data_IF_851760572385
#
_entry.id   IF_851760572385
#
_cell.length_a   1.000
_cell.length_b   1.000
_cell.length_c   1.000
_cell.angle_alpha   90.00
_cell.angle_beta   90.00
_cell.angle_gamma   90.00
#
_symmetry.space_group_name_H-M   'P 1'
#
loop_
_entity.id
_entity.type
_entity.pdbx_description
1 polymer ?
#
# COMPACT_ATOMS: atom_id res chain seq x y z
N UNK A 1 -23.37 8.22 32.95
CA UNK A 1 -22.65 6.96 32.51
C UNK A 1 -21.72 7.20 31.91
N UNK A 2 -20.62 6.62 32.53
CA UNK A 2 -18.94 6.75 32.59
C UNK A 2 -19.17 6.24 31.05
N UNK A 3 -18.06 7.20 29.94
CA UNK A 3 -17.74 7.27 28.70
C UNK A 3 -17.30 5.48 28.39
N UNK A 4 -16.50 5.16 29.12
CA UNK A 4 -15.84 3.65 29.45
C UNK A 4 -16.39 2.42 29.51
N UNK A 5 -17.73 2.68 29.75
CA UNK A 5 -18.82 1.65 29.68
C UNK A 5 -19.54 1.07 28.72
N UNK A 6 -19.39 2.42 28.00
CA UNK A 6 -20.17 2.39 26.08
C UNK A 6 -18.91 2.20 25.00
N UNK A 7 -18.04 2.26 25.25
CA UNK A 7 -17.06 1.79 24.56
C UNK A 7 -16.18 -0.05 24.60
N UNK A 8 -16.90 -0.09 25.92
CA UNK A 8 -16.81 -1.50 26.58
C UNK A 8 -18.01 -2.58 25.73
N UNK A 9 -19.11 -1.84 25.77
CA UNK A 9 -19.95 -2.70 24.79
C UNK A 9 -20.01 -2.29 23.34
N UNK A 10 -19.63 -1.36 22.87
CA UNK A 10 -19.11 -1.02 21.45
C UNK A 10 -17.99 -1.99 20.40
N UNK A 11 -17.30 -2.33 21.67
CA UNK A 11 -15.85 -3.05 20.78
C UNK A 11 -16.31 -4.34 21.16
N UNK A 12 -16.07 -4.99 19.77
CA UNK A 12 -16.21 -6.07 19.26
C UNK A 12 -14.50 -7.29 20.02
N UNK A 13 -14.44 -8.02 20.92
CA UNK A 13 -13.20 -8.38 21.69
C UNK A 13 -12.74 -9.26 20.64
N UNK A 14 -11.47 -9.54 20.09
CA UNK A 14 -10.87 -10.09 19.27
C UNK A 14 -10.14 -11.59 20.00
N UNK A 15 -10.44 -12.18 20.90
CA UNK A 15 -9.58 -12.99 21.56
C UNK A 15 -8.81 -13.91 20.96
N UNK A 16 -10.13 -14.65 20.18
CA UNK A 16 -9.01 -15.65 19.06
C UNK A 16 -9.36 -15.57 17.63
N UNK A 17 -9.09 -16.45 16.54
CA UNK A 17 -9.48 -16.27 15.20
C UNK A 17 -10.52 -16.06 14.99
N UNK A 18 -11.92 -17.05 15.53
CA UNK A 18 -13.04 -17.14 15.37
C UNK A 18 -14.34 -15.81 16.08
N UNK A 19 -13.72 -15.41 16.36
CA UNK A 19 -14.15 -13.96 17.27
C UNK A 19 -13.59 -12.94 16.13
N UNK A 20 -12.36 -13.03 15.62
CA UNK A 20 -11.98 -11.67 14.66
C UNK A 20 -12.84 -11.90 13.53
N UNK A 21 -13.03 -13.62 13.14
CA UNK A 21 -13.95 -13.89 12.16
C UNK A 21 -15.05 -13.46 12.33
N UNK A 22 -15.76 -13.25 13.36
CA UNK A 22 -17.49 -12.91 13.56
C UNK A 22 -17.48 -11.45 13.47
N UNK A 23 -16.72 -10.94 14.07
CA UNK A 23 -16.42 -9.05 14.34
C UNK A 23 -16.40 -8.67 12.41
N UNK A 24 -15.23 -9.59 12.02
CA UNK A 24 -15.09 -9.08 10.69
C UNK A 24 -16.20 -9.30 9.61
N UNK A 25 -17.49 -10.60 9.58
CA UNK A 25 -18.56 -10.90 9.01
C UNK A 25 -19.80 -9.59 9.23
N UNK A 26 -19.64 -9.49 11.18
CA UNK A 26 -20.53 -8.58 10.68
C UNK A 26 -20.40 -6.85 9.73
N UNK A 27 -19.24 -6.49 10.14
CA UNK A 27 -18.89 -5.31 9.36
C UNK A 27 -18.96 -5.79 7.68
N UNK A 28 -18.52 -6.96 7.21
CA UNK A 28 -19.05 -6.94 6.02
C UNK A 28 -20.62 -7.46 5.44
N UNK A 29 -21.38 -7.72 6.65
CA UNK A 29 -23.04 -8.15 6.48
C UNK A 29 -23.49 -6.42 6.54
N UNK A 30 -22.87 -5.63 7.02
CA UNK A 30 -22.78 -4.23 7.50
C UNK A 30 -23.36 -3.19 6.36
N UNK A 31 -22.63 -4.39 5.02
CA UNK A 31 -22.15 -3.18 4.01
C UNK A 31 -23.37 -3.25 3.01
N UNK A 32 -23.87 -2.24 1.79
CA UNK A 32 -24.95 -2.43 1.21
C UNK A 32 -24.32 -3.10 -0.14
N UNK A 33 -22.95 -2.66 -0.59
CA UNK A 33 -21.89 -3.68 -1.53
C UNK A 33 -21.36 -4.47 -0.75
N UNK A 34 -20.66 -5.61 -1.15
CA UNK A 34 -19.40 -6.26 -0.48
C UNK A 34 -18.03 -5.57 -1.35
N UNK A 35 -17.28 -5.32 -0.49
CA UNK A 35 -16.42 -4.67 -0.65
C UNK A 35 -15.18 -5.80 -1.95
N UNK A 36 -14.88 -4.62 -2.57
CA UNK A 36 -14.13 -5.47 -3.59
C UNK A 36 -11.98 -4.83 -2.87
N UNK A 37 -12.13 -4.25 -1.96
CA UNK A 37 -10.99 -4.21 -1.56
C UNK A 37 -11.18 -3.72 -0.09
N UNK A 38 -10.25 -4.76 0.81
CA UNK A 38 -10.53 -4.70 2.48
C UNK A 38 -8.92 -4.45 2.97
N UNK A 39 -9.02 -3.11 3.34
CA UNK A 39 -7.78 -2.39 3.47
C UNK A 39 -7.48 -3.19 5.24
N UNK A 40 -6.42 -2.93 5.71
CA UNK A 40 -6.04 -3.03 7.10
C UNK A 40 -4.78 -2.39 6.99
N UNK A 41 -4.55 -1.41 7.65
CA UNK A 41 -3.34 -0.52 8.26
C UNK A 41 -2.81 -0.65 9.55
N UNK A 42 -1.34 -0.35 9.96
CA UNK A 42 -0.86 -0.48 10.42
C UNK A 42 -0.47 1.00 10.62
N UNK A 43 -0.10 1.44 12.41
CA UNK A 43 0.40 2.58 12.61
C UNK A 43 2.31 2.91 12.70
N UNK A 44 2.29 1.77 12.56
CA UNK A 44 3.82 1.91 12.34
C UNK A 44 4.53 0.27 11.89
N UNK A 45 5.64 0.76 11.09
CA UNK A 45 6.26 -0.76 10.42
C UNK A 45 7.17 -1.22 11.69
N UNK A 46 7.10 -2.61 11.96
CA UNK A 46 8.21 -3.45 12.11
C UNK A 46 7.88 -3.97 13.63
N UNK A 47 6.16 -3.56 14.01
CA UNK A 47 5.65 -3.99 14.98
C UNK A 47 5.32 -5.70 14.64
N UNK A 48 5.66 -6.67 15.51
CA UNK A 48 4.97 -7.70 15.34
C UNK A 48 3.67 -8.48 15.13
N UNK A 49 2.97 -7.12 16.05
CA UNK A 49 1.81 -7.66 16.15
C UNK A 49 0.39 -7.03 15.19
N UNK A 50 0.94 -6.72 14.08
CA UNK A 50 0.41 -5.91 12.82
C UNK A 50 0.36 -6.84 12.09
N UNK A 51 1.40 -7.12 11.41
CA UNK A 51 1.53 -8.51 10.36
C UNK A 51 0.96 -9.97 10.94
N UNK A 52 1.04 -10.01 12.18
CA UNK A 52 0.49 -11.10 12.52
C UNK A 52 -1.39 -10.95 12.54
N UNK A 53 -1.62 -10.20 12.61
CA UNK A 53 -3.32 -9.68 12.47
C UNK A 53 -3.40 -9.84 11.69
N UNK A 54 -2.90 -9.14 10.19
CA UNK A 54 -2.86 -9.47 9.04
C UNK A 54 -3.32 -10.91 8.49
N UNK A 55 -2.19 -11.81 9.13
CA UNK A 55 -2.11 -13.02 8.65
C UNK A 55 -3.47 -13.87 9.22
N UNK A 56 -3.73 -13.67 10.41
CA UNK A 56 -5.01 -14.22 10.77
C UNK A 56 -6.36 -14.03 9.75
N UNK A 57 -6.19 -12.58 9.67
CA UNK A 57 -7.35 -12.00 9.01
C UNK A 57 -7.40 -12.62 7.71
N UNK A 58 -6.37 -12.84 6.87
CA UNK A 58 -6.43 -13.12 5.68
C UNK A 58 -6.45 -14.98 5.34
N UNK A 59 -6.19 -15.55 6.69
CA UNK A 59 -7.08 -17.27 6.88
C UNK A 59 -8.09 -16.92 6.58
N UNK A 60 -9.13 -16.25 7.69
CA UNK A 60 -10.27 -16.33 7.41
C UNK A 60 -10.71 -15.65 6.46
N UNK A 61 -10.56 -14.51 5.68
CA UNK A 61 -10.99 -14.08 4.26
C UNK A 61 -10.83 -14.92 3.04
N UNK A 62 -10.15 -15.96 2.96
CA UNK A 62 -9.73 -16.87 2.17
C UNK A 62 -10.78 -17.33 2.16
N UNK A 63 -11.44 -18.16 3.47
CA UNK A 63 -13.04 -19.00 3.18
C UNK A 63 -14.06 -18.24 2.76
N UNK A 64 -14.03 -17.24 2.53
CA UNK A 64 -15.01 -15.86 2.10
C UNK A 64 -14.79 -15.80 0.53
N UNK A 65 -13.90 -16.23 -0.08
CA UNK A 65 -13.05 -16.15 -1.57
C UNK A 65 -12.33 -14.75 -1.97
N UNK A 66 -11.65 -14.40 -1.05
CA UNK A 66 -10.31 -13.41 -1.39
C UNK A 66 -9.27 -14.03 -2.16
N UNK A 67 -8.64 -13.85 -2.76
CA UNK A 67 -7.81 -14.46 -3.70
C UNK A 67 -6.73 -13.16 -3.94
N UNK A 68 -6.38 -12.99 -3.36
CA UNK A 68 -5.16 -11.79 -3.28
C UNK A 68 -5.05 -11.03 -2.49
N UNK A 69 -3.70 -11.12 -1.67
CA UNK A 69 -3.20 -10.06 -0.49
C UNK A 69 -2.12 -9.29 -1.52
N UNK A 70 -2.23 -7.35 -1.16
CA UNK A 70 -1.25 -6.68 -1.95
C UNK A 70 -0.64 -5.83 -0.51
N UNK A 71 0.64 -5.96 -0.56
CA UNK A 71 1.40 -5.20 0.66
C UNK A 71 1.49 -3.72 0.28
N UNK A 72 2.61 -2.99 1.15
CA UNK A 72 3.34 -2.26 0.82
C UNK A 72 4.68 -2.36 0.23
N UNK A 73 4.74 -2.96 -0.71
CA UNK A 73 6.14 -3.16 -0.76
C UNK A 73 6.14 -2.82 -2.63
N UNK A 74 7.43 -2.57 -3.43
CA UNK A 74 7.72 -2.11 -4.82
C UNK A 74 6.56 -3.35 -5.83
N UNK A 75 5.96 -2.85 -6.75
CA UNK A 75 4.91 -3.20 -7.20
C UNK A 75 5.59 -4.79 -8.14
N UNK A 76 7.06 -4.34 -8.54
CA UNK A 76 7.85 -5.72 -9.19
C UNK A 76 8.29 -6.50 -8.40
N UNK A 77 8.91 -5.91 -7.63
CA UNK A 77 9.42 -7.04 -6.36
C UNK A 77 9.16 -7.94 -6.04
N UNK A 78 7.46 -7.34 -5.51
CA UNK A 78 6.36 -8.30 -5.44
C UNK A 78 6.20 -9.68 -6.02
N UNK A 79 6.71 -9.55 -7.51
CA UNK A 79 6.73 -11.00 -8.46
C UNK A 79 7.27 -11.58 -8.17
N UNK A 80 8.53 -11.57 -7.33
CA UNK A 80 9.40 -12.75 -6.84
C UNK A 80 9.10 -13.60 -5.99
N UNK A 81 8.25 -13.09 -4.97
CA UNK A 81 6.87 -13.57 -3.57
C UNK A 81 5.85 -14.29 -4.39
N UNK A 82 5.28 -13.64 -5.54
CA UNK A 82 4.03 -14.34 -6.73
C UNK A 82 4.26 -15.44 -7.12
N UNK A 83 5.49 -15.52 -7.60
CA UNK A 83 5.87 -16.63 -8.72
C UNK A 83 6.56 -18.13 -7.27
N UNK A 84 7.37 -17.14 -6.64
CA UNK A 84 7.90 -18.86 -5.20
C UNK A 84 6.16 -19.12 -4.55
N UNK A 85 5.16 -18.43 -4.34
CA UNK A 85 3.92 -18.91 -3.39
C UNK A 85 3.14 -19.63 -4.26
N UNK A 86 3.48 -19.20 -6.02
CA UNK A 86 3.02 -20.04 -6.87
C UNK A 86 3.62 -21.40 -7.48
N UNK A 87 4.75 -21.84 -7.01
CA UNK A 87 5.27 -23.17 -6.94
C UNK A 87 6.66 -23.29 -7.46
N UNK A 88 7.68 -21.90 -7.35
CA UNK A 88 8.99 -21.93 -7.68
C UNK A 88 9.62 -22.41 -7.22
N UNK A 89 10.77 -22.72 -7.50
CA UNK A 89 11.71 -23.62 -6.19
C UNK A 89 13.05 -22.50 -6.35
N UNK A 90 12.62 -21.65 -5.06
CA UNK A 90 13.66 -20.74 -4.90
C UNK A 90 13.37 -20.76 -3.53
N UNK A 91 14.90 -20.41 -2.93
CA UNK A 91 15.30 -20.21 -1.34
C UNK A 91 13.95 -19.16 -1.01
N UNK A 92 13.41 -18.98 0.48
CA UNK A 92 12.84 -18.65 1.18
C UNK A 92 13.09 -17.21 1.61
N UNK A 93 14.48 -17.43 2.06
CA UNK A 93 15.24 -16.36 2.86
C UNK A 93 15.84 -15.14 1.00
N UNK A 94 16.17 -15.98 0.07
CA UNK A 94 15.74 -15.03 -1.07
C UNK A 94 15.39 -14.25 -1.87
N UNK A 95 14.13 -15.16 -1.63
CA UNK A 95 12.25 -14.13 -1.74
C UNK A 95 12.52 -13.35 -0.77
N UNK A 96 12.26 -13.22 0.39
CA UNK A 96 11.90 -12.41 1.43
C UNK A 96 12.91 -11.09 0.96
N UNK A 97 14.26 -11.24 0.68
CA UNK A 97 15.65 -10.36 0.77
C UNK A 97 15.31 -9.83 -0.31
N UNK A 98 14.60 -9.72 -1.57
CA UNK A 98 14.26 -9.28 -2.92
C UNK A 98 13.17 -9.12 -3.31
N UNK A 99 11.86 -10.14 -2.91
CA UNK A 99 10.65 -9.59 -3.12
C UNK A 99 10.16 -8.66 -2.31
N UNK A 100 10.58 -7.99 -1.21
CA UNK A 100 10.31 -6.95 -0.31
C UNK A 100 11.10 -5.96 -0.42
N UNK A 101 10.56 -4.48 -0.72
CA UNK A 101 11.31 -3.17 -0.60
C UNK A 101 11.21 -3.21 0.61
N UNK A 102 11.88 -1.95 1.22
CA UNK A 102 12.39 -1.16 2.20
C UNK A 102 12.83 -1.83 3.30
N UNK A 103 13.36 -3.47 3.17
CA UNK A 103 14.08 -4.05 4.05
C UNK A 103 12.74 -4.77 4.83
N UNK A 104 11.34 -5.14 4.59
CA UNK A 104 9.82 -5.61 4.86
C UNK A 104 10.41 -6.93 4.90
N UNK A 105 11.11 -7.66 3.99
CA UNK A 105 11.01 -9.57 4.42
C UNK A 105 11.42 -9.42 5.58
N UNK A 106 12.11 -8.82 6.10
CA UNK A 106 12.64 -9.15 7.77
C UNK A 106 11.80 -8.74 8.34
N UNK A 107 10.52 -8.07 8.63
CA UNK A 107 9.74 -7.85 9.62
C UNK A 107 8.56 -9.36 9.80
N UNK A 108 8.76 -9.63 11.56
CA UNK A 108 8.15 -10.59 11.80
C UNK A 108 6.56 -10.61 10.66
N UNK A 109 6.19 -11.84 10.79
CA UNK A 109 4.69 -12.27 10.02
C UNK A 109 4.68 -12.39 8.51
N UNK A 110 5.56 -11.89 8.03
CA UNK A 110 6.02 -11.63 6.28
C UNK A 110 6.37 -13.22 5.98
N UNK A 111 7.63 -13.17 6.63
CA UNK A 111 8.27 -15.25 6.40
C UNK A 111 6.85 -15.99 6.59
N UNK A 112 6.60 -16.00 7.66
CA UNK A 112 5.14 -17.10 7.50
C UNK A 112 4.04 -16.83 6.99
N UNK A 113 3.71 -15.37 6.74
CA UNK A 113 2.91 -15.25 5.56
C UNK A 113 2.99 -15.78 4.28
N UNK A 114 4.29 -15.82 3.95
CA UNK A 114 4.84 -16.17 2.12
C UNK A 114 4.68 -17.95 2.47
N UNK A 115 5.01 -18.91 3.55
CA UNK A 115 5.24 -20.10 3.70
C UNK A 115 3.72 -20.51 4.26
N UNK A 116 3.16 -19.56 4.55
CA UNK A 116 1.75 -19.94 4.35
C UNK A 116 0.58 -19.84 3.20
N UNK A 117 0.87 -18.67 2.53
CA UNK A 117 0.34 -19.19 0.82
C UNK A 117 0.82 -19.87 0.12
N UNK A 118 2.60 -20.19 0.42
CA UNK A 118 3.10 -21.11 0.03
C UNK A 118 2.40 -22.67 -0.15
N UNK A 119 1.84 -23.11 1.05
CA UNK A 119 1.39 -24.10 1.25
C UNK A 119 -0.22 -24.62 1.21
N UNK A 120 -0.84 -23.41 1.06
CA UNK A 120 -2.35 -22.94 0.88
C UNK A 120 -2.18 -23.01 -0.82
N UNK A 121 -1.38 -22.75 -1.61
CA UNK A 121 -1.20 -22.61 -2.92
C UNK A 121 -1.16 -24.49 -3.79
N UNK A 122 -0.47 -25.19 -2.62
CA UNK A 122 -0.04 -26.24 -2.93
C UNK A 122 -1.22 -27.02 -3.72
N UNK A 123 -0.81 -27.77 -4.65
CA UNK A 123 -1.74 -28.61 -5.09
C UNK A 123 -3.50 -28.01 -5.74
N UNK A 124 -3.32 -26.44 -5.29
CA UNK A 124 -4.70 -25.91 -5.70
C UNK A 124 -4.66 -25.67 -7.62
N UNK A 125 -5.28 -25.37 -8.29
CA UNK A 125 -5.68 -24.42 -9.26
C UNK A 125 -5.17 -22.98 -9.40
N UNK A 126 -4.67 -22.59 -10.77
CA UNK A 126 -4.76 -21.09 -10.65
C UNK A 126 -5.35 -20.50 -9.83
N UNK A 127 -6.25 -20.80 -10.73
CA UNK A 127 -7.50 -19.89 -10.24
C UNK A 127 -7.81 -19.74 -8.87
N UNK A 128 -7.75 -20.32 -8.34
CA UNK A 128 -8.31 -20.83 -7.10
C UNK A 128 -6.89 -20.33 -6.01
N UNK A 129 -6.08 -20.43 -6.41
CA UNK A 129 -4.65 -19.80 -5.33
C UNK A 129 -4.58 -18.20 -5.09
N UNK A 130 -4.19 -17.89 -3.74
CA UNK A 130 -3.81 -16.55 -3.21
C UNK A 130 -2.64 -16.33 -4.20
N UNK A 131 -2.74 -14.89 -5.17
CA UNK A 131 -2.14 -14.29 -5.15
C UNK A 131 -1.81 -13.00 -4.62
N UNK A 132 -0.18 -12.90 -4.41
CA UNK A 132 0.86 -11.98 -4.28
C UNK A 132 1.16 -10.67 -4.75
N UNK A 133 0.81 -9.69 -4.29
CA UNK A 133 1.04 -7.95 -5.01
C UNK A 133 1.76 -7.24 -4.34
N UNK A 134 2.86 -6.80 -4.87
CA UNK A 134 3.05 -5.05 -4.31
C UNK A 134 1.96 -3.87 -4.82
N UNK A 135 2.11 -2.95 -4.29
CA UNK A 135 1.64 -1.56 -4.89
C UNK A 135 2.05 -0.54 -4.94
N UNK A 136 3.31 -0.40 -3.56
CA UNK A 136 3.73 0.65 -3.59
C UNK A 136 5.29 1.16 -5.21
N UNK A 137 5.53 2.18 -5.33
CA UNK A 137 6.10 3.11 -6.39
C UNK A 137 7.85 2.28 -5.89
N UNK A 138 8.58 2.29 -6.84
CA UNK A 138 10.07 1.44 -7.07
C UNK A 138 10.97 3.14 -6.45
N UNK A 139 10.68 2.91 -5.06
CA UNK A 139 11.26 4.50 -4.43
C UNK A 139 11.39 3.88 -2.97
N UNK A 140 12.71 4.28 -2.73
CA UNK A 140 13.11 4.00 -1.21
C UNK A 140 13.25 4.99 -0.40
N UNK A 141 13.78 5.20 0.94
CA UNK A 141 13.89 6.03 1.98
C UNK A 141 14.86 7.06 1.46
N UNK A 142 15.95 6.69 1.00
CA UNK A 142 16.62 7.37 0.53
C UNK A 142 17.20 7.98 -1.21
N UNK A 143 16.04 7.51 -2.08
CA UNK A 143 16.06 7.77 -3.09
C UNK A 143 14.42 7.10 -4.24
N UNK A 144 15.16 6.82 -5.27
CA UNK A 144 14.50 6.66 -6.45
C UNK A 144 14.96 5.91 -7.37
N UNK A 145 14.19 4.41 -8.27
CA UNK A 145 14.99 3.74 -8.84
C UNK A 145 15.34 4.76 -10.31
N UNK A 146 15.69 4.20 -11.05
CA UNK A 146 16.24 4.77 -12.50
C UNK A 146 15.22 4.54 -13.11
N UNK A 147 14.61 5.66 -14.18
CA UNK A 147 13.27 5.17 -15.14
C UNK A 147 13.77 4.12 -16.42
N UNK A 148 15.27 4.01 -16.31
CA UNK A 148 15.54 3.04 -17.31
C UNK A 148 14.99 1.61 -17.32
N UNK A 149 14.55 1.05 -16.38
CA UNK A 149 14.10 -0.52 -16.73
C UNK A 149 12.81 -0.20 -16.92
N UNK A 150 11.75 1.22 -16.43
CA UNK A 150 10.25 1.02 -17.00
C UNK A 150 10.54 1.35 -18.30
N UNK A 151 11.11 2.38 -19.24
CA UNK A 151 11.00 2.96 -20.12
C UNK A 151 11.79 1.70 -21.31
N UNK A 152 12.79 1.14 -20.83
CA UNK A 152 13.01 0.07 -21.97
C UNK A 152 12.35 -1.46 -21.33
N UNK A 153 11.49 -1.39 -20.95
CA UNK A 153 10.08 -2.28 -20.24
C UNK A 153 9.18 -2.14 -21.25
N UNK A 154 8.50 -1.33 -21.24
CA UNK A 154 7.77 -0.55 -21.94
C UNK A 154 8.01 -0.55 -23.77
N UNK A 155 8.93 -0.25 -23.98
CA UNK A 155 9.75 -0.15 -25.55
C UNK A 155 9.45 -1.38 -25.94
N UNK A 156 10.25 -2.60 -25.49
CA UNK A 156 10.90 -3.53 -26.17
C UNK A 156 9.37 -4.23 -26.44
N UNK A 157 8.44 -4.16 -25.40
CA UNK A 157 7.08 -4.73 -25.80
C UNK A 157 6.00 -4.44 -27.14
N UNK A 158 7.04 -3.57 -27.25
CA UNK A 158 6.00 -2.93 -28.37
C UNK A 158 6.85 -3.22 -29.62
N UNK A 159 6.12 -4.26 -30.79
CA UNK A 159 6.70 -4.00 -31.89
C UNK A 159 7.11 -2.96 -32.42
N UNK A 160 8.65 -3.36 -32.91
CA UNK A 160 9.76 -2.10 -33.73
C UNK A 160 8.71 -1.63 -34.85
N UNK A 161 7.70 -1.68 -35.42
CA UNK A 161 6.80 -0.92 -36.33
C UNK A 161 5.99 0.13 -36.18
N UNK A 162 5.89 0.08 -34.57
CA UNK A 162 4.68 0.85 -33.28
C UNK A 162 5.12 1.45 -32.75
N UNK A 163 7.27 1.49 -32.24
CA UNK A 163 7.80 2.46 -31.37
C UNK A 163 7.82 3.54 -31.79
N UNK A 164 7.38 4.90 -30.96
CA UNK A 164 7.83 5.64 -31.45
C UNK A 164 8.52 6.59 -31.67
N UNK A 165 9.04 7.54 -32.24
CA UNK A 165 10.26 7.87 -33.12
C UNK A 165 11.10 8.58 -31.94
N UNK A 166 10.51 9.18 -30.87
CA UNK A 166 11.31 10.13 -29.57
C UNK A 166 12.21 8.61 -28.88
N UNK A 167 11.97 7.23 -29.14
CA UNK A 167 12.58 6.41 -28.44
C UNK A 167 14.19 5.90 -28.90
N UNK A 168 14.46 6.82 -30.11
CA UNK A 168 15.50 6.34 -31.31
C UNK A 168 16.97 6.81 -30.25
N UNK A 169 17.11 8.33 -29.41
CA UNK A 169 17.93 8.29 -28.54
C UNK A 169 17.58 7.98 -26.85
N UNK A 170 17.12 7.10 -26.52
CA UNK A 170 16.34 7.04 -25.36
C UNK A 170 17.60 6.33 -24.51
N UNK A 171 18.93 5.58 -24.74
CA UNK A 171 19.76 5.23 -24.04
C UNK A 171 20.61 6.74 -23.65
N UNK A 172 21.15 7.43 -24.85
CA UNK A 172 21.95 8.74 -24.69
C UNK A 172 21.04 9.89 -23.65
N UNK A 173 19.72 9.84 -23.90
CA UNK A 173 18.76 10.59 -22.63
C UNK A 173 18.50 10.13 -21.30
N UNK A 174 18.90 9.06 -21.22
CA UNK A 174 19.13 7.99 -19.71
C UNK A 174 20.48 8.39 -18.97
N UNK A 175 21.26 8.49 -19.91
CA UNK A 175 22.70 8.28 -19.31
C UNK A 175 23.13 7.35 -18.54
N UNK A 176 23.90 7.81 -17.39
CA UNK A 176 24.40 6.90 -16.17
C UNK A 176 22.91 6.77 -14.71
N UNK A 177 22.64 5.09 -14.62
CA UNK A 177 21.83 4.77 -13.66
C UNK A 177 22.56 5.47 -12.66
N UNK A 178 23.98 5.27 -12.29
CA UNK A 178 23.97 6.35 -10.78
C UNK A 178 23.93 7.61 -10.53
N UNK A 179 23.43 8.56 -11.92
CA UNK A 179 22.56 9.87 -11.81
C UNK A 179 21.32 10.30 -11.38
N UNK A 180 20.90 9.08 -11.50
CA UNK A 180 19.14 9.06 -11.20
C UNK A 180 19.00 8.56 -9.53
N UNK A 181 20.22 7.59 -9.10
CA UNK A 181 20.13 6.49 -8.08
C UNK A 181 21.01 7.31 -7.14
N UNK A 182 21.47 8.55 -7.23
CA UNK A 182 22.25 9.51 -6.40
C UNK A 182 21.09 9.55 -5.00
N UNK A 183 21.74 9.30 -3.85
CA UNK A 183 20.45 8.76 -2.74
C UNK A 183 20.87 10.56 -2.18
N UNK A 184 22.02 11.30 -2.48
CA UNK A 184 22.04 12.78 -2.21
C UNK A 184 21.16 13.96 -2.27
N UNK A 185 20.22 13.41 -3.57
CA UNK A 185 19.50 14.18 -4.59
C UNK A 185 18.15 13.89 -3.40
N UNK A 186 17.99 13.45 -2.58
CA UNK A 186 17.18 13.37 -1.44
C UNK A 186 17.30 14.86 -0.68
N UNK A 187 17.81 14.97 -0.05
CA UNK A 187 18.47 15.66 0.88
C UNK A 187 18.95 17.27 0.11
N UNK A 188 19.10 17.17 -1.40
CA UNK A 188 19.83 18.65 -1.59
C UNK A 188 18.96 18.35 -3.13
N UNK A 189 18.26 19.43 -3.60
CA UNK A 189 17.66 19.02 -4.90
C UNK A 189 18.63 19.55 -6.06
N UNK A 190 19.50 19.93 -5.93
CA UNK A 190 20.92 20.80 -6.99
C UNK A 190 21.52 18.92 -7.45
N UNK A 191 21.48 17.98 -6.53
CA UNK A 191 21.82 16.79 -6.88
C UNK A 191 21.38 15.77 -7.86
N UNK A 192 19.81 15.86 -7.81
CA UNK A 192 18.78 15.63 -8.50
C UNK A 192 19.29 16.06 -10.45
N UNK A 193 18.89 15.06 -10.79
CA UNK A 193 19.16 15.02 -12.57
C UNK A 193 17.87 15.17 -13.04
N UNK A 194 16.60 15.38 -12.47
CA UNK A 194 14.48 15.16 -12.45
C UNK A 194 14.48 16.41 -13.22
N UNK A 195 15.17 18.17 -13.16
CA UNK A 195 15.02 18.71 -13.99
C UNK A 195 15.81 19.32 -14.61
N UNK A 196 16.94 18.56 -15.15
CA UNK A 196 17.77 18.74 -16.47
C UNK A 196 16.83 18.46 -18.10
N UNK A 197 17.76 19.01 -18.88
CA UNK A 197 16.97 18.68 -20.55
C UNK A 197 17.06 17.64 -20.98
N UNK A 198 17.31 16.33 -20.35
CA UNK A 198 17.24 14.97 -20.72
C UNK A 198 16.14 14.74 -19.94
N UNK A 199 16.22 14.60 -19.14
CA UNK A 199 15.23 14.54 -17.77
C UNK A 199 13.24 14.75 -18.28
N UNK A 200 13.13 16.11 -18.85
CA UNK A 200 12.41 16.94 -19.33
C UNK A 200 11.96 16.19 -21.11
N UNK A 201 12.84 15.83 -21.77
CA UNK A 201 12.79 14.71 -23.02
C UNK A 201 12.56 13.51 -22.62
N UNK A 202 12.53 12.96 -21.64
CA UNK A 202 12.66 11.56 -21.18
C UNK A 202 10.95 11.68 -21.09
N UNK A 203 10.51 12.43 -20.02
CA UNK A 203 9.01 13.08 -20.70
C UNK A 203 8.21 12.77 -21.16
N UNK A 204 8.38 13.40 -22.45
CA UNK A 204 7.83 13.45 -23.70
C UNK A 204 7.85 11.69 -24.22
N UNK A 205 9.23 11.23 -24.18
CA UNK A 205 9.61 9.54 -24.28
C UNK A 205 8.16 9.28 -23.56
N UNK A 206 8.33 9.19 -22.73
CA UNK A 206 7.32 8.41 -21.38
C UNK A 206 5.96 8.50 -21.55
N UNK A 207 5.42 10.15 -22.46
CA UNK A 207 3.74 10.20 -22.93
C UNK A 207 3.73 8.89 -24.48
N UNK A 208 4.59 9.50 -25.06
CA UNK A 208 4.61 8.76 -26.43
C UNK A 208 4.74 7.36 -26.25
N UNK A 209 5.39 6.53 -25.41
CA UNK A 209 5.35 5.19 -25.29
C UNK A 209 3.87 4.80 -24.43
N UNK A 210 3.81 5.90 -23.58
CA UNK A 210 2.31 4.98 -23.00
C UNK A 210 0.98 5.62 -24.19
N UNK A 211 1.21 6.50 -25.00
CA UNK A 211 0.09 6.67 -26.01
C UNK A 211 0.16 5.55 -26.96
N UNK A 212 1.70 5.31 -27.65
CA UNK A 212 1.31 4.13 -28.35
C UNK A 212 0.81 3.23 -28.05
N UNK A 213 1.39 2.43 -26.81
CA UNK A 213 0.62 1.28 -26.45
C UNK A 213 -0.90 1.51 -25.54
N UNK A 214 -1.47 2.30 -26.07
CA UNK A 214 -3.10 3.10 -26.08
C UNK A 214 -3.23 2.17 -27.04
N UNK A 215 -2.88 3.13 -28.66
CA UNK A 215 -2.80 2.79 -29.85
C UNK A 215 -3.12 1.45 -29.86
N UNK A 216 -1.91 1.13 -30.22
CA UNK A 216 -1.64 -0.59 -30.09
C UNK A 216 -2.82 -1.49 -29.14
N UNK A 217 -3.52 -1.36 -28.80
CA UNK A 217 -4.20 -1.75 -27.67
C UNK A 217 -5.14 -3.10 -28.09
N UNK A 218 -5.96 -2.57 -29.10
CA UNK A 218 -6.95 -3.38 -30.04
C UNK A 218 -6.00 -4.85 -30.46
N UNK A 219 -4.88 -4.68 -30.97
CA UNK A 219 -3.90 -5.48 -31.18
C UNK A 219 -3.36 -6.22 -30.52
N UNK A 220 -2.91 -5.66 -29.47
CA UNK A 220 -1.93 -6.48 -28.86
C UNK A 220 -2.34 -7.24 -27.30
N UNK A 221 -3.59 -6.37 -26.94
CA UNK A 221 -4.66 -6.97 -25.47
C UNK A 221 -4.85 -8.14 -25.16
N UNK A 222 -5.70 -8.26 -26.95
CA UNK A 222 -5.89 -9.21 -27.05
C UNK A 222 -5.26 -10.76 -26.99
N UNK A 223 -3.82 -10.70 -27.72
CA UNK A 223 -2.78 -11.38 -27.83
C UNK A 223 -2.31 -12.54 -26.89
N UNK A 224 -1.56 -10.70 -25.89
CA UNK A 224 -0.76 -11.45 -25.13
C UNK A 224 -1.67 -10.24 -24.07
N UNK A 225 -2.62 -10.55 -23.40
CA UNK A 225 -3.31 -9.94 -22.12
C UNK A 225 -2.38 -9.58 -21.10
N UNK A 226 -1.73 -10.41 -20.39
CA UNK A 226 -0.61 -10.21 -19.36
C UNK A 226 0.85 -9.37 -19.79
N UNK A 227 1.18 -9.47 -20.88
CA UNK A 227 2.45 -8.71 -21.16
C UNK A 227 1.97 -7.51 -21.80
N UNK A 228 0.95 -7.43 -21.58
CA UNK A 228 0.24 -5.86 -22.39
C UNK A 228 -0.09 -4.74 -21.52
N UNK A 229 -0.63 -6.02 -20.42
CA UNK A 229 -0.76 -5.17 -18.98
C UNK A 229 0.63 -4.77 -18.13
N UNK A 230 1.38 -5.41 -18.41
CA UNK A 230 2.65 -5.40 -17.56
C UNK A 230 3.25 -3.97 -18.67
N UNK A 231 3.05 -4.16 -19.53
CA UNK A 231 3.98 -3.02 -20.12
C UNK A 231 3.05 -2.02 -19.85
N UNK A 232 2.08 -1.54 -20.42
CA UNK A 232 0.87 0.20 -19.34
C UNK A 232 1.50 0.29 -18.00
N UNK A 233 1.75 -0.60 -17.16
CA UNK A 233 2.23 -0.82 -15.79
C UNK A 233 3.57 0.04 -16.22
N UNK A 234 4.55 -0.47 -16.97
CA UNK A 234 5.79 0.24 -16.95
C UNK A 234 5.80 1.57 -17.68
N UNK A 235 5.45 1.94 -18.55
CA UNK A 235 5.34 2.92 -19.21
C UNK A 235 4.51 4.07 -18.24
N UNK A 236 3.47 3.60 -17.51
CA UNK A 236 3.13 4.34 -15.93
C UNK A 236 3.93 4.78 -15.44
N UNK A 237 4.58 3.77 -14.82
CA UNK A 237 5.80 3.95 -14.00
C UNK A 237 6.94 5.07 -14.20
N UNK A 238 7.50 4.61 -15.70
CA UNK A 238 8.31 5.58 -16.04
C UNK A 238 7.77 7.05 -15.90
N UNK A 239 6.42 7.22 -16.46
CA UNK A 239 6.26 8.65 -16.81
C UNK A 239 6.04 9.07 -15.10
N UNK A 240 5.43 8.10 -14.17
CA UNK A 240 5.59 8.71 -12.71
C UNK A 240 6.69 9.45 -12.04
N UNK A 241 8.04 8.02 -11.88
CA UNK A 241 9.50 7.97 -11.61
C UNK A 241 9.43 9.51 -12.42
N UNK A 242 9.59 9.83 -13.81
CA UNK A 242 10.34 11.23 -14.10
C UNK A 242 9.70 12.26 -13.39
N UNK A 243 8.31 12.22 -12.95
CA UNK A 243 7.90 13.50 -12.45
C UNK A 243 8.17 13.40 -10.78
N UNK A 244 8.73 12.28 -10.54
CA UNK A 244 9.08 12.33 -9.03
C UNK A 244 10.44 12.43 -8.79
N UNK A 245 11.47 12.19 -9.93
CA UNK A 245 12.70 12.76 -10.27
C UNK A 245 12.54 14.44 -10.38
N UNK A 246 11.75 14.77 -11.34
CA UNK A 246 11.15 16.11 -11.31
C UNK A 246 11.03 17.05 -9.91
N UNK A 247 9.84 16.46 -9.10
CA UNK A 247 9.98 17.19 -8.01
C UNK A 247 10.52 17.27 -6.89
N UNK A 248 12.17 15.73 -6.97
CA UNK A 248 13.00 15.79 -6.11
C UNK A 248 14.22 17.02 -6.17
N UNK A 249 14.00 17.70 -7.69
CA UNK A 249 15.20 19.08 -7.83
C UNK A 249 13.71 20.12 -7.68
N UNK A 250 12.93 19.77 -7.63
CA UNK A 250 12.35 20.95 -7.30
C UNK A 250 13.06 21.92 -5.86
N UNK A 251 12.19 23.56 -5.84
CA UNK A 251 12.33 24.38 -4.67
C UNK A 251 11.77 23.61 -3.41
N UNK A 252 12.36 23.71 -2.30
CA UNK A 252 12.06 23.42 -1.08
C UNK A 252 10.97 24.97 -0.71
N UNK A 253 9.74 24.59 -0.13
CA UNK A 253 9.60 23.62 1.43
C UNK A 253 8.43 22.57 0.36
N UNK A 254 8.34 23.12 -0.49
CA UNK A 254 6.85 21.93 -0.78
C UNK A 254 7.15 20.87 -1.67
N UNK A 255 8.33 20.85 -1.58
CA UNK A 255 9.43 19.72 -2.49
C UNK A 255 8.84 18.12 -1.86
N UNK A 256 9.44 17.64 -0.75
CA UNK A 256 8.83 16.62 -0.06
C UNK A 256 7.33 15.93 0.09
N UNK A 257 6.05 17.43 0.31
CA UNK A 257 4.78 17.37 -0.23
C UNK A 257 4.64 16.67 -1.25
N UNK A 258 5.30 17.11 -2.29
CA UNK A 258 5.63 17.04 -3.71
C UNK A 258 5.81 15.17 -3.75
N UNK A 259 6.46 15.25 -3.63
CA UNK A 259 6.86 13.74 -3.44
C UNK A 259 6.33 12.30 -3.11
N UNK A 260 6.28 13.16 -1.70
CA UNK A 260 4.42 12.02 -1.05
C UNK A 260 3.32 11.60 -1.70
N UNK A 261 2.98 12.75 -2.51
CA UNK A 261 1.81 12.72 -3.22
C UNK A 261 2.07 11.85 -4.26
N UNK A 262 3.12 12.27 -5.26
CA UNK A 262 3.53 11.30 -6.23
C UNK A 262 3.61 10.26 -6.36
N UNK A 263 4.28 9.65 -4.52
CA UNK A 263 4.17 8.13 -4.40
C UNK A 263 2.28 7.37 -4.11
N UNK A 264 2.02 8.70 -3.39
CA UNK A 264 -0.04 8.44 -3.28
C UNK A 264 -0.39 7.69 -4.45
N UNK A 265 0.12 9.01 -5.34
CA UNK A 265 -0.66 8.93 -6.59
C UNK A 265 -0.05 7.49 -7.38
N UNK A 266 1.16 6.93 -7.46
CA UNK A 266 1.71 5.75 -7.77
C UNK A 266 1.11 4.48 -6.68
N UNK A 267 0.72 4.77 -5.89
CA UNK A 267 0.29 3.56 -4.83
C UNK A 267 -1.21 2.95 -5.25
N UNK A 268 -1.90 4.47 -5.73
CA UNK A 268 -3.39 4.27 -5.64
C UNK A 268 -3.61 3.99 -7.37
N UNK A 269 -2.78 4.60 -8.17
CA UNK A 269 -2.69 3.29 -9.47
C UNK A 269 -2.26 2.46 -10.11
N UNK A 270 -1.45 1.19 -9.20
CA UNK A 270 -1.51 0.18 -8.98
C UNK A 270 -2.25 -0.61 -8.00
N UNK A 271 -2.95 -0.33 -7.26
CA UNK A 271 -3.91 -0.99 -6.47
C UNK A 271 -5.30 -0.88 -7.33
N UNK A 272 -5.39 0.12 -8.02
CA UNK A 272 -6.66 -0.12 -8.86
C UNK A 272 -6.36 -1.10 -10.28
N UNK A 273 -5.31 -1.04 -10.80
CA UNK A 273 -4.85 -2.11 -11.96
C UNK A 273 -4.98 -3.23 -11.23
N UNK A 274 -4.32 -3.60 -9.84
CA UNK A 274 -4.52 -5.12 -9.25
C UNK A 274 -5.93 -5.14 -9.18
N UNK A 275 -6.96 -4.36 -8.54
CA UNK A 275 -8.50 -4.33 -8.56
C UNK A 275 -8.76 -4.89 -9.76
N UNK A 276 -8.58 -4.48 -11.24
CA UNK A 276 -8.94 -4.82 -12.58
C UNK A 276 -8.85 -6.21 -12.58
N UNK A 277 -7.31 -6.32 -12.53
CA UNK A 277 -7.08 -7.74 -12.93
C UNK A 277 -7.42 -8.56 -11.84
N UNK A 278 -7.55 -8.37 -10.55
CA UNK A 278 -7.96 -9.72 -10.02
C UNK A 278 -9.83 -9.70 -10.02
N UNK A 279 -10.45 -8.75 -10.18
CA UNK A 279 -11.97 -8.48 -9.90
C UNK A 279 -13.20 -9.73 -10.43
N UNK A 280 -12.70 -10.58 -11.50
CA UNK A 280 -13.03 -12.37 -11.92
C UNK A 280 -12.62 -13.18 -10.69
N UNK A 281 -11.55 -13.39 -9.89
CA UNK A 281 -10.96 -14.10 -8.91
C UNK A 281 -11.10 -13.97 -7.61
N UNK A 282 -11.69 -12.46 -7.26
CA UNK A 282 -12.34 -12.69 -5.48
C UNK A 282 -11.91 -10.93 -4.94
N UNK A 283 -12.25 -10.50 -4.30
CA UNK A 283 -12.01 -9.61 -3.26
C UNK A 283 -10.13 -9.53 -2.87
N UNK A 284 -9.90 -8.51 -2.56
CA UNK A 284 -8.26 -8.06 -1.70
C UNK A 284 -8.20 -7.94 -0.62
N UNK A 285 -7.51 -8.16 -0.22
CA UNK A 285 -7.13 -8.42 1.51
C UNK A 285 -5.51 -6.78 0.97
N UNK A 286 -5.78 -5.71 1.38
CA UNK A 286 -4.51 -4.58 1.24
C UNK A 286 -3.72 -4.51 2.52
N UNK A 287 -2.67 -4.28 2.86
CA UNK A 287 -2.32 -4.35 4.36
C UNK A 287 -0.79 -3.28 4.07
N UNK A 288 -0.95 -2.28 4.57
CA UNK A 288 -0.03 -1.05 4.33
C UNK A 288 0.30 -0.02 5.58
N UNK A 289 0.96 1.04 5.98
CA UNK A 289 0.99 1.81 6.90
C UNK A 289 -0.91 2.52 6.56
N UNK A 290 -1.13 3.16 7.87
CA UNK A 290 -2.42 3.59 7.72
C UNK A 290 -2.13 5.40 7.12
N UNK A 291 -1.20 5.57 6.75
CA UNK A 291 -1.41 6.58 6.28
C UNK A 291 -1.84 6.68 4.71
N UNK A 292 -1.26 5.53 4.60
CA UNK A 292 -1.13 5.55 2.94
C UNK A 292 -3.19 4.68 2.81
N UNK A 293 -3.61 4.43 3.16
CA UNK A 293 -4.73 3.64 3.51
C UNK A 293 -6.03 4.61 3.82
N UNK A 294 -5.89 5.78 4.86
CA UNK A 294 -7.46 6.17 5.09
C UNK A 294 -8.01 6.81 3.59
N UNK A 295 -9.73 6.75 3.99
CA UNK A 295 -10.19 7.07 3.06
C UNK A 295 -11.04 8.45 2.73
N UNK A 296 -10.32 9.19 3.53
CA UNK A 296 -10.31 10.18 3.50
C UNK A 296 -9.51 11.66 4.28
N UNK A 297 -8.87 12.59 3.34
CA UNK A 297 -8.46 13.56 4.05
C UNK A 297 -8.80 14.31 5.07
N UNK A 298 -8.62 15.08 6.30
CA UNK A 298 -9.04 16.07 7.06
C UNK A 298 -8.38 17.35 6.13
N UNK A 299 -9.74 17.97 5.83
CA UNK A 299 -9.51 19.72 5.20
C UNK A 299 -9.59 20.22 6.30
N UNK A 300 -7.84 20.75 5.99
CA UNK A 300 -8.12 22.07 7.35
C UNK A 300 -7.92 23.20 6.56
N UNK A 301 -8.25 23.90 7.35
CA UNK A 301 -9.25 25.40 6.91
C UNK A 301 -7.87 26.02 6.87
N UNK A 302 -7.78 26.61 5.06
CA UNK A 302 -6.70 27.26 4.35
C UNK A 302 -5.32 26.07 4.03
N UNK A 303 -5.36 25.21 4.19
CA UNK A 303 -4.65 24.23 3.27
C UNK A 303 -5.00 23.35 2.61
N UNK A 304 -4.21 23.51 1.29
CA UNK A 304 -4.24 22.28 0.38
C UNK A 304 -3.85 21.15 0.35
N UNK A 305 -4.13 19.92 1.06
CA UNK A 305 -3.25 19.05 1.15
C UNK A 305 -3.58 18.06 0.03
N UNK A 306 -2.76 17.27 -0.43
CA UNK A 306 -2.67 16.15 -1.31
C UNK A 306 -3.10 14.82 -1.28
N UNK A 307 -4.26 13.89 -1.53
CA UNK A 307 -4.99 13.04 -1.54
C UNK A 307 -3.37 11.84 -0.98
N UNK A 308 -4.06 11.12 0.30
CA UNK A 308 -3.16 9.45 -0.27
C UNK A 308 -3.82 8.69 -0.76
N UNK A 309 -2.84 7.42 -1.28
CA UNK A 309 -3.94 6.32 -2.19
C UNK A 309 -4.80 5.96 -1.84
N UNK A 310 -5.24 5.46 -0.51
CA UNK A 310 -6.82 5.31 0.19
C UNK A 310 -8.01 6.03 -0.59
N UNK A 311 -7.54 7.16 -0.35
CA UNK A 311 -8.28 8.69 -0.48
C UNK A 311 -8.64 8.65 -2.22
N UNK A 312 -7.54 8.29 -3.01
CA UNK A 312 -8.07 8.27 -4.21
C UNK A 312 -8.66 7.29 -4.62
N UNK A 313 -7.88 5.99 -4.37
CA UNK A 313 -8.63 4.49 -3.89
C UNK A 313 -10.33 5.11 -3.75
N UNK A 314 -11.12 5.38 -2.92
CA UNK A 314 -11.87 5.61 -2.16
C UNK A 314 -12.67 6.29 -3.35
N UNK A 315 -12.01 7.74 -4.23
CA UNK A 315 -13.27 7.91 -5.12
C UNK A 315 -13.65 6.94 -6.32
N UNK A 316 -12.84 6.07 -6.58
CA UNK A 316 -12.94 5.12 -7.70
C UNK A 316 -14.12 4.21 -7.52
N UNK A 317 -13.76 3.31 -5.69
CA UNK A 317 -14.70 2.31 -5.60
C UNK A 317 -15.18 2.64 -4.57
N UNK A 318 -15.54 3.64 -3.95
CA UNK A 318 -16.98 4.15 -3.01
C UNK A 318 -16.97 3.03 -2.29
N UNK A 319 -18.12 2.60 -1.79
CA UNK A 319 -18.43 1.77 -0.82
C UNK A 319 -17.89 0.19 -1.20
N UNK A 320 -17.42 0.38 -2.15
CA UNK A 320 -16.82 -1.25 -2.38
C UNK A 320 -15.10 -1.49 -1.63
N UNK A 321 -15.13 -0.17 -1.14
CA UNK A 321 -13.07 0.37 -0.36
C UNK A 321 -13.88 -0.02 0.91
N UNK A 322 -13.21 -0.80 1.92
CA UNK A 322 -13.40 -1.20 3.16
C UNK A 322 -12.03 -0.79 3.89
N UNK A 323 -11.98 0.34 4.75
CA UNK A 323 -10.62 0.47 5.56
C UNK A 323 -10.63 0.28 7.12
N UNK A 324 -9.96 -0.77 7.58
CA UNK A 324 -9.59 -0.86 9.11
C UNK A 324 -8.64 -0.33 9.69
N UNK A 325 -8.24 0.78 10.49
CA UNK A 325 -7.49 1.46 10.53
C UNK A 325 -6.94 0.17 11.73
N UNK A 326 -5.02 0.31 12.42
CA UNK A 326 -5.22 -0.16 13.53
C UNK A 326 -4.23 0.71 14.37
N UNK A 327 -4.36 0.31 15.68
CA UNK A 327 -3.42 1.07 16.64
C UNK A 327 -3.32 0.32 18.29
N UNK A 328 -2.35 0.90 18.95
CA UNK A 328 -1.81 -0.01 20.09
C UNK A 328 -1.29 1.32 20.45
N UNK A 329 -1.18 1.31 21.93
CA UNK A 329 -0.92 1.89 22.89
C UNK A 329 -1.77 1.80 24.39
N UNK A 330 -1.22 0.66 25.03
CA UNK A 330 -1.90 0.02 26.38
C UNK A 330 -1.71 1.24 27.30
N UNK A 331 -0.78 1.73 27.28
CA UNK A 331 0.11 2.76 28.51
C UNK A 331 -0.39 3.94 28.40
N UNK A 332 -1.35 4.51 27.22
CA UNK A 332 -1.15 5.71 26.71
C UNK A 332 -2.45 6.97 27.99
N UNK A 333 -2.30 7.99 27.88
CA UNK A 333 -2.76 8.63 28.84
C UNK A 333 -4.35 8.41 28.73
N UNK A 334 -5.40 8.24 29.88
CA UNK A 334 -6.88 7.95 30.08
C UNK A 334 -7.40 9.44 29.12
N UNK A 335 -7.01 10.23 28.98
CA UNK A 335 -7.49 11.43 28.29
C UNK A 335 -7.06 11.58 26.77
N UNK A 336 -6.54 10.51 26.19
CA UNK A 336 -6.51 10.52 24.93
C UNK A 336 -7.11 9.06 24.47
N UNK A 337 -7.45 9.19 22.91
CA UNK A 337 -8.10 8.05 22.13
C UNK A 337 -7.57 6.54 22.83
N UNK A 338 -5.77 6.56 22.54
CA UNK A 338 -5.69 5.53 22.80
C UNK A 338 -5.21 4.70 24.52
N UNK A 339 -5.39 5.38 25.20
CA UNK A 339 -5.94 5.41 26.18
C UNK A 339 -7.56 5.21 26.61
N UNK A 340 -8.64 5.49 26.11
CA UNK A 340 -10.02 5.19 26.49
C UNK A 340 -10.22 3.96 25.12
N UNK A 341 -9.28 3.16 24.26
CA UNK A 341 -9.20 2.25 23.51
C UNK A 341 -8.79 1.25 24.62
N UNK A 342 -7.59 1.39 25.14
CA UNK A 342 -6.84 0.50 26.19
C UNK A 342 -7.99 -0.14 27.20
N UNK A 343 -8.92 0.39 27.91
CA UNK A 343 -8.94 0.67 28.72
C UNK A 343 -10.41 -0.31 28.37
N UNK A 344 -11.06 0.02 27.26
CA UNK A 344 -12.15 -0.88 26.57
C UNK A 344 -11.12 -2.49 26.15
N UNK A 345 -10.54 -2.84 25.73
CA UNK A 345 -9.81 -3.28 24.98
C UNK A 345 -8.83 -4.48 26.27
N UNK A 346 -9.63 -5.78 25.79
CA UNK A 346 -8.83 -6.73 26.83
C UNK A 346 -7.23 -7.46 26.39
N UNK A 347 -7.80 -7.84 24.78
CA UNK A 347 -6.55 -8.13 24.31
C UNK A 347 -6.61 -7.36 23.02
N UNK A 348 -7.62 -7.62 21.73
CA UNK A 348 -7.22 -6.52 20.63
C UNK A 348 -9.05 -6.62 20.86
N UNK A 349 -9.30 -5.66 20.06
CA UNK A 349 -10.74 -5.12 20.15
C UNK A 349 -10.95 -4.31 18.41
N UNK A 350 -11.94 -4.71 17.89
CA UNK A 350 -12.57 -3.90 16.65
C UNK A 350 -13.47 -2.67 17.44
N UNK A 351 -13.64 -1.85 17.08
CA UNK A 351 -15.01 -0.36 17.12
C UNK A 351 -14.94 -0.12 15.98
N UNK A 352 -16.61 -0.37 15.55
CA UNK A 352 -16.65 0.21 14.38
C UNK A 352 -17.06 1.83 14.48
N UNK A 353 -15.97 2.25 13.10
CA UNK A 353 -16.19 3.92 13.55
C UNK A 353 -17.22 5.10 13.96
N UNK A 354 -18.51 4.93 13.37
CA UNK A 354 -19.63 5.29 13.75
C UNK A 354 -19.88 5.62 14.86
N UNK A 355 -20.00 3.66 15.63
CA UNK A 355 -20.54 4.54 17.08
C UNK A 355 -19.00 4.42 17.72
N UNK A 356 -17.47 4.53 17.45
CA UNK A 356 -16.46 4.64 18.50
C UNK A 356 -16.95 6.34 18.27
N UNK A 357 -16.72 6.91 17.30
CA UNK A 357 -17.29 8.46 17.21
C UNK A 357 -18.33 9.21 18.01
N UNK A 358 -19.21 8.58 18.04
CA UNK A 358 -20.76 9.11 19.02
C UNK A 358 -20.31 8.94 20.47
N UNK A 359 -19.37 8.04 21.02
CA UNK A 359 -19.04 7.73 22.01
C UNK A 359 -17.99 8.29 22.75
N UNK A 360 -16.85 8.83 21.55
CA UNK A 360 -15.79 10.18 22.01
C UNK A 360 -16.56 11.30 22.59
N UNK A 361 -15.40 11.72 23.52
CA UNK A 361 -15.51 13.32 24.19
C UNK A 361 -15.18 14.56 22.79
N UNK A 362 -15.71 15.37 22.79
CA UNK A 362 -15.80 16.50 21.87
C UNK A 362 -14.33 16.64 21.58
N UNK A 363 -13.55 16.66 22.81
CA UNK A 363 -11.79 17.35 23.44
C UNK A 363 -10.82 16.28 23.57
N UNK A 364 -10.79 15.31 22.66
CA UNK A 364 -10.09 14.22 22.92
C UNK A 364 -9.05 14.43 22.12
N UNK A 365 -7.56 14.06 23.08
CA UNK A 365 -6.42 13.90 22.46
C UNK A 365 -5.72 12.60 21.90
N UNK A 366 -4.47 12.81 21.27
CA UNK A 366 -4.21 11.91 20.64
C UNK A 366 -2.73 11.57 21.85
N UNK A 367 -2.29 10.27 22.05
CA UNK A 367 -1.86 9.31 22.96
C UNK A 367 -0.48 9.64 22.01
N UNK A 368 0.67 9.36 23.21
CA UNK A 368 1.49 9.30 22.81
C UNK A 368 2.67 8.50 21.56
N UNK A 369 3.27 8.77 20.79
CA UNK A 369 4.09 7.30 20.52
C UNK A 369 4.39 6.08 21.20
N UNK A 370 4.51 5.31 20.81
CA UNK A 370 5.24 3.78 21.56
C UNK A 370 6.71 3.46 21.02
N UNK A 371 6.67 3.62 19.70
CA UNK A 371 8.43 4.07 19.27
C UNK A 371 8.51 4.43 18.46
N UNK A 372 9.39 5.49 17.79
CA UNK A 372 9.79 6.84 16.56
C UNK A 372 9.36 6.22 15.27
N UNK A 373 8.48 7.10 14.67
CA UNK A 373 7.63 6.50 13.45
C UNK A 373 6.30 6.21 14.08
N UNK A 374 6.10 5.53 15.03
CA UNK A 374 4.60 5.31 15.23
C UNK A 374 3.73 6.28 15.16
N UNK A 375 2.57 6.88 14.00
CA UNK A 375 1.65 7.69 13.80
C UNK A 375 0.18 7.55 14.98
N UNK A 376 -0.12 7.44 16.04
CA UNK A 376 -1.12 7.48 16.14
C UNK A 376 -2.41 7.91 15.91
N UNK A 377 -3.46 6.99 15.72
CA UNK A 377 -4.72 7.85 15.19
C UNK A 377 -4.91 9.15 16.04
N UNK A 378 -5.77 10.06 15.21
CA UNK A 378 -6.07 10.91 15.61
C UNK A 378 -7.45 10.97 15.37
N UNK A 379 -8.14 11.24 16.63
CA UNK A 379 -9.60 11.36 16.86
C UNK A 379 -10.38 12.25 15.76
N UNK A 380 -10.17 13.26 15.10
CA UNK A 380 -10.06 14.28 14.21
C UNK A 380 -9.95 13.07 12.94
N UNK A 381 -9.02 12.24 12.72
CA UNK A 381 -9.21 11.72 11.15
C UNK A 381 -9.60 10.21 11.29
N UNK A 382 -10.49 9.86 12.29
CA UNK A 382 -11.33 8.55 12.63
C UNK A 382 -12.46 8.60 11.21
N UNK A 383 -12.64 9.36 10.23
CA UNK A 383 -13.50 9.47 9.74
C UNK A 383 -13.12 8.63 8.22
N UNK A 384 -11.09 8.69 8.35
CA UNK A 384 -11.17 7.98 7.45
C UNK A 384 -10.86 6.29 7.43
N UNK A 385 -11.48 5.76 7.97
CA UNK A 385 -11.59 4.50 8.63
C UNK A 385 -12.86 3.85 9.29
N UNK A 386 -13.20 2.97 8.39
CA UNK A 386 -14.82 2.51 8.61
C UNK A 386 -14.78 1.50 10.29
N UNK A 387 -13.84 0.98 10.58
CA UNK A 387 -13.60 0.95 11.92
C UNK A 387 -11.99 0.66 12.62
N UNK A 388 -11.94 0.73 13.41
CA UNK A 388 -10.48 0.95 14.51
C UNK A 388 -10.53 -0.17 14.95
N UNK A 389 -8.77 -1.45 15.02
CA UNK A 389 -8.84 -2.35 15.56
C UNK A 389 -7.56 -2.10 16.45
N UNK A 390 -8.18 -1.88 17.94
CA UNK A 390 -6.92 -1.97 18.93
C UNK A 390 -6.25 -2.70 19.13
N UNK A 391 -5.08 -3.12 19.73
CA UNK A 391 -3.75 -4.03 20.12
C UNK A 391 -3.27 -3.59 21.31
N UNK A 392 -3.92 -4.29 22.44
CA UNK A 392 -3.33 -4.04 24.04
C UNK A 392 -2.48 -4.56 24.04
N UNK A 393 -1.67 -5.87 23.74
CA UNK A 393 -1.51 -7.34 24.11
C UNK A 393 0.06 -7.05 23.19
N UNK A 394 0.08 -5.86 22.72
CA UNK A 394 1.56 -5.95 21.86
C UNK A 394 2.66 -5.43 23.05
N UNK A 395 4.06 -5.83 22.84
CA UNK A 395 5.10 -5.94 23.67
C UNK A 395 5.88 -4.43 22.91
N UNK A 396 5.22 -3.87 22.22
CA UNK A 396 5.59 -2.66 21.92
C UNK A 396 6.85 -2.24 21.13
N UNK A 397 8.43 -4.10 20.96
CA UNK A 397 8.89 -3.78 20.39
C UNK A 397 9.23 -3.79 18.76
N UNK A 398 9.99 -2.95 18.49
CA UNK A 398 10.31 -2.68 17.04
C UNK A 398 11.08 -3.42 16.65
N UNK A 399 10.85 -4.37 15.35
CA UNK A 399 12.22 -5.29 14.63
C UNK A 399 12.66 -4.68 13.90
N UNK A 400 14.17 -4.27 13.77
CA UNK A 400 14.96 -3.87 12.52
C UNK A 400 14.94 -4.69 11.45
N UNK A 401 14.50 -3.67 10.47
CA UNK A 401 14.06 -4.06 9.35
C UNK A 401 15.00 -3.56 7.73
N UNK A 402 15.93 -2.53 8.27
CA UNK A 402 17.26 -2.20 7.39
C UNK A 402 18.45 -1.74 8.10
#
# INVERSE_FOLDING_TARGET
MSTDASLREIGRQLDDPASLGRAIDELLAARTEPPTLLALGEPTHGIAAFPLLRNELLSHLVERGYRSIVLETDFFAASVVDNYVSGDTADVDKVLATGFSHGFGAVPGNRELVEWLRSHNAGRAPQDRVRFHGFDAPVEYSGASSPRRALFSANDYLPVALRPESVRDLNALLGEDADWTNQAAMFDPAASVGDSDRARALRIVADDLASALRRAAPGLRPADPTGYAHAVTYARTAQSLLRYHAAMAGPAPDRIAAMASLRAEMMAENLLAIVAQEQRRGPILVFAHNAHLQSHMPVVEDEVSWGNAGALVGLTLGERYLFLATDANPDSDPGTLQGMLAEATIRRALFPTPALRAALPPSLGTGEPIVPGHLPLNPAELNGADAVVFIADTDGKRHQYW
#
